data_IF_409836956115
#
_entry.id   IF_409836956115
#
_cell.length_a   1.000
_cell.length_b   1.000
_cell.length_c   1.000
_cell.angle_alpha   90.00
_cell.angle_beta   90.00
_cell.angle_gamma   90.00
#
_symmetry.space_group_name_H-M   'P 1'
#
loop_
_entity.id
_entity.type
_entity.pdbx_description
1 polymer ?
#
# COMPACT_ATOMS: atom_id res chain seq x y z
N UNK A 1 11.62 43.86 14.66
CA UNK A 1 10.40 43.16 14.81
C UNK A 1 9.65 43.06 13.74
N UNK A 2 9.68 44.29 12.93
CA UNK A 2 8.45 44.11 11.59
C UNK A 2 9.34 43.53 10.57
N UNK A 3 10.64 43.75 10.27
CA UNK A 3 11.46 42.60 9.06
C UNK A 3 10.86 40.98 9.28
N UNK A 4 11.20 40.70 10.53
CA UNK A 4 10.73 39.29 11.20
C UNK A 4 9.80 39.06 10.94
N UNK A 5 9.01 39.40 11.23
CA UNK A 5 6.92 39.13 10.87
C UNK A 5 7.11 39.17 9.21
N UNK A 6 7.90 40.12 8.49
CA UNK A 6 7.22 40.12 7.34
C UNK A 6 8.27 39.01 6.52
N UNK A 7 9.45 38.50 7.07
CA UNK A 7 10.46 37.32 7.10
C UNK A 7 9.23 36.15 7.32
N UNK A 8 8.77 36.24 8.27
CA UNK A 8 7.82 34.61 8.80
C UNK A 8 6.50 34.23 7.99
N UNK A 9 6.12 35.53 7.52
CA UNK A 9 4.73 35.90 6.86
C UNK A 9 5.34 34.90 5.43
N UNK A 10 6.12 35.96 4.48
CA UNK A 10 6.90 35.00 3.60
C UNK A 10 7.05 33.91 3.27
N UNK A 11 7.72 32.87 4.46
CA UNK A 11 8.34 31.96 4.61
C UNK A 11 7.41 30.63 4.49
N UNK A 12 6.16 31.35 5.80
CA UNK A 12 4.76 30.38 5.56
C UNK A 12 4.25 30.34 3.99
N UNK A 13 3.65 31.19 3.53
CA UNK A 13 3.02 31.67 2.12
C UNK A 13 4.06 30.49 1.33
N UNK A 14 5.34 30.44 1.43
CA UNK A 14 6.16 29.59 0.67
C UNK A 14 6.22 28.20 0.91
N UNK A 15 5.86 28.04 2.29
CA UNK A 15 5.58 26.28 2.63
C UNK A 15 4.32 26.48 2.09
N UNK A 16 3.03 27.11 2.53
CA UNK A 16 1.80 26.34 1.77
C UNK A 16 1.36 26.10 0.84
N UNK A 17 2.47 26.83 -0.26
CA UNK A 17 2.38 27.04 -1.87
C UNK A 17 2.94 25.65 -2.29
N UNK A 18 3.83 25.33 -1.28
CA UNK A 18 5.03 23.79 -1.74
C UNK A 18 4.09 23.06 -1.44
N UNK A 19 3.44 22.75 -0.40
CA UNK A 19 2.82 22.16 0.90
C UNK A 19 1.44 21.48 -0.67
N UNK A 20 0.91 22.29 -0.83
CA UNK A 20 -0.28 22.03 -2.66
C UNK A 20 0.71 21.21 -3.73
N UNK A 21 2.12 22.00 -3.99
CA UNK A 21 2.74 21.70 -5.24
C UNK A 21 3.16 20.39 -5.07
N UNK A 22 3.53 20.26 -4.22
CA UNK A 22 4.11 18.75 -4.04
C UNK A 22 3.76 17.59 -4.17
N UNK A 23 2.06 17.56 -3.88
CA UNK A 23 1.41 16.21 -3.93
C UNK A 23 0.88 16.42 -5.80
N UNK A 24 1.38 17.73 -6.24
CA UNK A 24 0.80 17.45 -7.97
C UNK A 24 2.23 16.83 -8.74
N UNK A 25 3.23 17.67 -8.25
CA UNK A 25 4.36 17.38 -8.86
C UNK A 25 4.80 16.02 -9.00
N UNK A 26 4.84 15.22 -7.78
CA UNK A 26 5.41 13.99 -7.62
C UNK A 26 4.62 12.87 -8.12
N UNK A 27 3.25 12.86 -8.32
CA UNK A 27 1.69 12.23 -8.37
C UNK A 27 2.54 10.97 -9.42
N UNK A 28 2.65 11.30 -10.81
CA UNK A 28 3.47 10.36 -11.91
C UNK A 28 4.82 9.63 -11.41
N UNK A 29 5.18 9.87 -10.48
CA UNK A 29 6.85 9.28 -9.83
C UNK A 29 6.00 8.43 -8.76
N UNK A 30 5.36 8.47 -7.93
CA UNK A 30 4.96 7.92 -6.77
C UNK A 30 3.98 6.41 -7.60
N UNK A 31 2.93 7.18 -8.91
CA UNK A 31 2.16 5.88 -9.29
C UNK A 31 3.31 4.99 -10.10
N UNK A 32 4.37 5.46 -10.49
CA UNK A 32 5.48 4.63 -11.17
C UNK A 32 6.01 3.58 -10.41
N UNK A 33 6.80 3.93 -9.27
CA UNK A 33 6.99 2.85 -7.84
C UNK A 33 6.43 2.36 -7.77
N UNK A 34 4.87 2.20 -6.98
CA UNK A 34 4.05 1.79 -7.14
C UNK A 34 3.52 0.58 -7.92
N UNK A 35 3.30 0.90 -9.15
CA UNK A 35 3.28 -0.03 -10.14
C UNK A 35 4.66 -1.08 -10.38
N UNK A 36 5.54 -0.19 -10.32
CA UNK A 36 6.34 -1.16 -10.42
C UNK A 36 7.05 -1.99 -9.36
N UNK A 37 6.97 -1.55 -8.21
CA UNK A 37 7.17 -2.91 -7.01
C UNK A 37 6.04 -3.53 -6.69
N UNK A 38 4.69 -3.29 -6.77
CA UNK A 38 3.38 -4.49 -7.08
C UNK A 38 4.25 -5.49 -7.84
N UNK A 39 4.00 -5.10 -9.44
CA UNK A 39 4.70 -6.00 -10.71
C UNK A 39 6.08 -7.07 -10.32
N UNK A 40 6.84 -6.11 -8.91
CA UNK A 40 7.94 -7.19 -8.97
C UNK A 40 7.89 -7.95 -7.48
N UNK A 41 6.77 -8.03 -7.21
CA UNK A 41 6.41 -8.55 -5.77
C UNK A 41 5.80 -9.48 -5.79
N UNK A 42 4.52 -9.55 -6.64
CA UNK A 42 3.32 -10.14 -6.53
C UNK A 42 3.33 -10.89 -8.63
N UNK A 43 2.52 -12.37 -8.06
CA UNK A 43 2.55 -12.79 -9.25
C UNK A 43 1.03 -12.93 -9.32
N UNK A 44 0.30 -11.27 -9.81
CA UNK A 44 -0.71 -11.66 -9.83
C UNK A 44 -1.12 -10.35 -10.65
N UNK A 45 -2.57 -10.18 -11.26
CA UNK A 45 -3.21 -9.37 -11.94
C UNK A 45 -3.28 -8.12 -10.82
N UNK A 46 -3.02 -7.02 -10.91
CA UNK A 46 -3.01 -5.77 -10.19
C UNK A 46 -3.43 -4.67 -10.53
N UNK A 47 -5.11 -3.71 -9.99
CA UNK A 47 -5.26 -2.96 -11.21
C UNK A 47 -5.48 -1.83 -10.27
N UNK A 48 -5.78 -0.40 -10.69
CA UNK A 48 -6.44 0.73 -9.79
C UNK A 48 -6.47 1.79 -10.72
N UNK A 49 -7.34 2.54 -9.89
CA UNK A 49 -7.83 3.89 -10.82
C UNK A 49 -6.77 4.84 -10.50
N UNK A 50 -6.54 5.55 -9.36
CA UNK A 50 -5.56 6.40 -9.26
C UNK A 50 -4.77 5.62 -8.05
N UNK A 51 -3.20 6.93 -7.91
CA UNK A 51 -2.16 6.83 -7.17
C UNK A 51 -1.98 8.53 -6.92
N UNK A 52 -2.31 8.60 -5.18
CA UNK A 52 -1.65 9.90 -5.09
C UNK A 52 -1.15 10.33 -4.00
N UNK A 53 -0.31 11.73 -3.61
CA UNK A 53 0.04 11.38 -2.71
C UNK A 53 -0.60 12.44 -1.94
N UNK A 54 -0.83 12.48 -0.17
CA UNK A 54 -1.15 13.42 0.45
C UNK A 54 -0.77 14.07 1.91
N UNK A 55 0.02 15.19 2.02
CA UNK A 55 1.04 15.57 3.07
C UNK A 55 0.26 15.96 4.74
N UNK A 56 -1.33 15.48 4.14
CA UNK A 56 -1.85 16.38 5.49
C UNK A 56 -2.45 14.79 5.97
N UNK A 57 -2.76 14.02 5.59
CA UNK A 57 -3.63 12.35 6.28
C UNK A 57 -2.88 11.79 7.44
N UNK A 58 -1.40 11.64 7.33
CA UNK A 58 -0.73 10.68 8.14
C UNK A 58 0.24 12.54 9.10
N UNK A 59 0.06 13.60 8.83
CA UNK A 59 1.21 14.32 9.36
C UNK A 59 1.93 14.19 10.33
N UNK A 60 3.46 14.20 10.67
CA UNK A 60 4.51 14.65 9.89
C UNK A 60 4.39 13.65 8.80
N UNK A 61 4.10 12.37 8.64
CA UNK A 61 4.20 11.43 7.51
C UNK A 61 2.97 11.74 6.45
N UNK A 62 3.46 11.82 5.45
CA UNK A 62 2.46 11.84 4.36
C UNK A 62 2.06 9.96 4.16
N UNK A 63 0.83 10.22 3.42
CA UNK A 63 -0.11 9.10 2.76
C UNK A 63 0.01 8.85 1.01
N UNK A 64 0.67 7.69 0.48
CA UNK A 64 0.37 7.19 -0.73
C UNK A 64 -0.82 6.40 -0.37
N UNK A 65 -1.68 6.98 -1.63
CA UNK A 65 -2.89 6.48 -1.31
C UNK A 65 -3.15 6.21 -2.96
N UNK A 66 -3.77 4.67 -2.62
CA UNK A 66 -4.45 3.82 -3.85
C UNK A 66 -5.62 3.82 -3.80
N UNK A 67 -6.23 4.54 -5.09
CA UNK A 67 -8.01 4.55 -5.23
C UNK A 67 -8.28 3.42 -5.84
N UNK A 68 -9.31 2.83 -5.50
CA UNK A 68 -10.19 1.00 -6.32
C UNK A 68 -8.87 0.31 -6.38
N UNK A 69 -8.53 0.10 -6.10
CA UNK A 69 -6.82 -1.31 -5.71
C UNK A 69 -8.09 -2.70 -5.88
N UNK A 70 -7.70 -3.68 -7.33
CA UNK A 70 -8.00 -4.73 -7.05
C UNK A 70 -6.86 -6.04 -7.37
N UNK A 71 -6.75 -6.83 -6.80
CA UNK A 71 -5.80 -8.02 -6.91
C UNK A 71 -6.46 -9.46 -7.25
N UNK A 72 -6.21 -9.63 -8.66
CA UNK A 72 -6.76 -10.97 -9.47
C UNK A 72 -5.87 -12.25 -9.11
N UNK A 73 -6.42 -13.03 -8.56
CA UNK A 73 -5.60 -14.41 -8.52
C UNK A 73 -4.93 -14.87 -10.43
N UNK A 74 -3.75 -15.57 -10.30
CA UNK A 74 -3.41 -16.03 -11.82
C UNK A 74 -3.77 -17.36 -11.77
N UNK A 75 -4.02 -18.21 -13.10
CA UNK A 75 -4.28 -19.28 -13.47
C UNK A 75 -5.69 -19.82 -13.05
N UNK A 76 -5.82 -21.02 -12.12
CA UNK A 76 -6.89 -21.31 -11.53
C UNK A 76 -7.73 -20.10 -10.85
N UNK A 77 -7.25 -19.23 -10.02
CA UNK A 77 -7.88 -17.72 -9.61
C UNK A 77 -7.94 -16.50 -10.50
N UNK A 78 -7.71 -17.05 -12.19
CA UNK A 78 -7.94 -16.27 -12.81
C UNK A 78 -9.15 -15.03 -12.78
N UNK A 79 -10.76 -15.81 -12.36
CA UNK A 79 -11.65 -15.69 -12.84
C UNK A 79 -12.08 -15.17 -10.92
N UNK A 80 -11.02 -15.63 -9.79
CA UNK A 80 -11.53 -15.12 -8.21
C UNK A 80 -10.63 -13.56 -7.95
N UNK A 81 -11.37 -12.73 -7.54
CA UNK A 81 -10.51 -11.37 -6.77
C UNK A 81 -10.21 -11.62 -5.42
N UNK A 82 -8.93 -12.15 -5.21
CA UNK A 82 -8.32 -12.06 -3.59
C UNK A 82 -8.53 -10.76 -3.12
N UNK A 83 -8.22 -9.72 -3.62
CA UNK A 83 -8.46 -8.31 -2.48
C UNK A 83 -9.09 -7.18 -3.60
N UNK A 84 -10.55 -6.63 -3.36
CA UNK A 84 -10.02 -5.23 -3.74
C UNK A 84 -10.48 -4.43 -2.71
N UNK A 85 -10.31 -2.91 -2.93
CA UNK A 85 -10.47 -1.81 -1.76
C UNK A 85 -11.05 -0.32 -2.56
N UNK A 86 -11.38 0.06 -2.06
CA UNK A 86 -12.05 1.11 -2.33
C UNK A 86 -10.63 2.11 -2.16
N UNK A 87 -10.16 2.03 -1.07
CA UNK A 87 -8.87 2.50 -0.78
C UNK A 87 -7.71 2.12 0.36
N UNK A 88 -6.83 2.24 0.36
CA UNK A 88 -5.20 1.81 0.79
C UNK A 88 -4.66 2.82 0.54
N UNK A 89 -4.10 3.39 1.82
CA UNK A 89 -3.07 4.42 2.30
C UNK A 89 -1.92 3.60 2.99
N UNK A 90 -1.10 3.75 2.65
CA UNK A 90 0.27 3.73 3.41
C UNK A 90 1.13 5.23 3.89
N UNK A 91 1.19 4.87 4.99
CA UNK A 91 2.02 6.42 5.49
C UNK A 91 3.34 5.81 5.37
N UNK A 92 4.18 6.93 5.23
CA UNK A 92 5.47 6.99 4.60
C UNK A 92 5.74 8.20 5.08
N UNK A 93 7.84 8.00 4.92
CA UNK A 93 8.62 8.98 5.02
C UNK A 93 8.48 10.22 3.66
N UNK A 94 8.36 11.37 4.28
CA UNK A 94 7.73 12.43 3.68
C UNK A 94 9.33 12.57 2.39
N UNK A 95 10.71 12.84 3.15
CA UNK A 95 12.10 13.22 2.40
C UNK A 95 12.42 11.73 1.17
N UNK A 96 11.72 10.47 1.92
CA UNK A 96 12.12 8.97 1.31
C UNK A 96 11.59 8.75 -0.11
N UNK A 97 9.94 9.23 0.32
CA UNK A 97 9.12 9.71 -0.89
C UNK A 97 9.67 10.49 -2.03
N UNK A 98 9.85 11.87 -1.31
CA UNK A 98 10.80 12.61 -2.51
C UNK A 98 11.51 12.24 -3.30
N UNK A 99 12.38 11.74 -3.04
CA UNK A 99 13.65 11.23 -3.47
C UNK A 99 13.22 9.96 -3.94
N UNK A 100 12.47 9.49 -3.71
CA UNK A 100 12.02 7.76 -4.46
C UNK A 100 12.89 6.70 -4.35
N UNK A 101 13.63 7.05 -3.06
CA UNK A 101 14.37 5.27 -2.75
C UNK A 101 14.37 5.29 -1.12
N UNK A 102 14.65 4.52 -0.60
CA UNK A 102 14.34 3.74 0.56
C UNK A 102 13.29 4.17 1.51
N UNK A 103 12.04 4.59 1.05
CA UNK A 103 10.40 4.10 0.99
C UNK A 103 10.05 3.67 2.39
N UNK A 104 10.18 3.95 3.61
CA UNK A 104 10.17 3.38 4.93
C UNK A 104 8.00 3.61 5.20
N UNK A 105 7.48 3.04 5.26
CA UNK A 105 6.14 2.10 5.31
C UNK A 105 6.00 2.25 6.62
N UNK A 106 5.43 3.05 7.60
CA UNK A 106 4.80 3.65 9.07
C UNK A 106 4.06 2.62 9.08
N UNK A 107 3.04 2.75 8.25
CA UNK A 107 1.39 1.79 8.54
C UNK A 107 0.49 1.98 7.17
N UNK A 108 -0.29 0.80 7.02
CA UNK A 108 -1.50 0.53 5.97
C UNK A 108 -2.84 0.86 6.95
N UNK A 109 -3.41 1.20 6.00
CA UNK A 109 -4.96 1.92 6.05
C UNK A 109 -5.66 1.01 5.32
N UNK A 110 -6.97 0.53 5.17
CA UNK A 110 -7.66 -0.05 4.41
C UNK A 110 -9.43 0.34 4.50
N UNK A 111 -9.63 0.90 3.66
CA UNK A 111 -11.06 1.91 3.66
C UNK A 111 -11.61 0.78 2.80
N UNK A 112 -13.00 -0.27 3.36
CA UNK A 112 -14.28 -0.94 2.83
C UNK A 112 -13.48 -1.73 1.67
N UNK A 113 -12.20 -2.49 2.49
CA UNK A 113 -11.52 -3.79 1.64
C UNK A 113 -13.08 -4.72 1.58
N UNK A 114 -12.26 -5.85 0.59
CA UNK A 114 -13.26 -6.90 0.40
C UNK A 114 -12.18 -8.01 -0.03
N UNK A 115 -12.00 -9.07 1.04
CA UNK A 115 -11.00 -9.90 0.88
C UNK A 115 -11.48 -10.87 0.48
N UNK A 116 -11.43 -12.30 -0.57
CA UNK A 116 -11.93 -13.77 -0.49
C UNK A 116 -10.66 -13.95 -0.95
N UNK A 117 -10.03 -15.02 0.21
CA UNK A 117 -9.11 -16.30 0.93
C UNK A 117 -9.66 -17.21 0.54
N UNK A 118 -9.50 -18.20 -0.80
CA UNK A 118 -9.63 -19.11 -1.32
C UNK A 118 -9.04 -20.24 -1.04
N UNK A 119 -9.33 -21.35 -0.82
CA UNK A 119 -8.34 -22.41 -0.65
C UNK A 119 -9.20 -23.12 -1.99
N UNK A 120 -8.44 -23.69 -2.37
CA UNK A 120 -9.13 -24.80 -3.57
C UNK A 120 -9.08 -26.68 -3.08
N UNK A 121 -9.55 -27.09 -3.60
CA UNK A 121 -9.42 -29.01 -4.02
C UNK A 121 -8.29 -29.18 -3.37
N UNK A 122 -7.41 -28.99 -4.73
CA UNK A 122 -6.23 -29.39 -4.14
C UNK A 122 -5.20 -28.38 -3.91
N UNK A 123 -5.64 -28.05 -2.66
CA UNK A 123 -4.82 -27.32 -1.50
C UNK A 123 -3.90 -26.04 -2.36
N UNK A 124 -4.32 -25.25 -3.27
CA UNK A 124 -3.91 -24.32 -3.50
C UNK A 124 -4.01 -22.81 -3.02
N UNK A 125 -3.57 -21.97 -2.83
CA UNK A 125 -4.34 -20.81 -1.81
C UNK A 125 -4.32 -19.33 -2.80
N UNK A 126 -5.21 -18.68 -3.47
CA UNK A 126 -4.86 -17.41 -4.23
C UNK A 126 -5.07 -16.55 -3.60
N UNK A 127 -4.12 -16.67 -2.14
CA UNK A 127 -3.40 -15.36 -1.58
C UNK A 127 -1.86 -15.85 -2.16
N UNK A 128 -1.52 -16.96 -2.26
CA UNK A 128 -0.06 -17.32 -2.58
C UNK A 128 0.49 -16.79 -4.00
N UNK A 129 0.79 -15.61 -3.85
CA UNK A 129 0.73 -14.78 -4.89
C UNK A 129 2.18 -14.00 -4.73
N UNK A 130 3.22 -14.35 -3.95
CA UNK A 130 4.41 -13.33 -3.91
C UNK A 130 5.60 -14.43 -4.38
N UNK A 131 5.94 -13.53 -4.92
CA UNK A 131 7.30 -13.99 -6.46
C UNK A 131 8.31 -14.57 -5.21
N UNK A 132 8.94 -15.89 -5.64
CA UNK A 132 9.92 -16.43 -5.03
C UNK A 132 11.00 -15.09 -4.94
N UNK A 133 11.91 -15.32 -3.47
CA UNK A 133 12.92 -14.26 -3.73
C UNK A 133 14.08 -15.15 -4.59
N UNK A 134 14.79 -14.76 -5.84
CA UNK A 134 16.02 -15.13 -6.26
C UNK A 134 17.33 -15.63 -5.38
N UNK A 135 17.22 -16.46 -4.24
CA UNK A 135 17.75 -16.71 -3.39
C UNK A 135 18.71 -18.01 -3.57
N UNK A 136 18.02 -18.80 -4.43
CA UNK A 136 18.59 -20.05 -4.97
C UNK A 136 18.96 -19.85 -6.35
N UNK A 137 20.37 -20.14 -6.89
CA UNK A 137 21.25 -20.12 -7.78
C UNK A 137 21.34 -18.96 -8.40
N UNK A 138 22.63 -17.85 -8.59
CA UNK A 138 23.18 -17.35 -9.24
C UNK A 138 22.80 -16.58 -10.14
N UNK A 139 21.66 -15.70 -9.47
CA UNK A 139 21.35 -14.58 -10.31
C UNK A 139 21.18 -13.69 -9.55
N UNK A 140 21.77 -12.64 -9.23
CA UNK A 140 21.63 -11.41 -8.25
C UNK A 140 19.98 -10.47 -9.06
N UNK A 141 19.13 -10.54 -8.57
CA UNK A 141 18.98 -9.23 -8.49
C UNK A 141 18.44 -8.48 -7.83
N UNK A 142 19.61 -7.79 -8.41
CA UNK A 142 20.27 -6.20 -7.46
C UNK A 142 19.27 -5.39 -7.06
N UNK A 143 18.16 -5.29 -7.35
CA UNK A 143 16.98 -4.26 -6.88
C UNK A 143 16.64 -4.59 -5.60
N UNK A 144 17.49 -3.87 -4.42
CA UNK A 144 16.27 -4.15 -3.38
C UNK A 144 15.11 -3.13 -3.51
N UNK A 145 14.24 -3.89 -2.88
CA UNK A 145 12.74 -3.16 -2.98
C UNK A 145 12.87 -1.65 -2.68
N UNK A 146 12.50 -0.64 -3.28
CA UNK A 146 12.53 1.03 -2.97
C UNK A 146 11.62 1.04 -2.02
N UNK A 147 11.01 0.11 -1.14
CA UNK A 147 10.13 0.40 0.04
C UNK A 147 10.66 -0.85 1.14
N UNK A 148 10.78 -0.01 2.50
CA UNK A 148 10.87 -0.69 3.37
C UNK A 148 10.13 -1.20 4.29
N UNK A 149 9.51 -1.89 4.98
CA UNK A 149 8.49 -2.13 5.60
C UNK A 149 9.00 -1.43 7.39
N UNK A 150 8.66 -0.67 7.94
CA UNK A 150 8.71 -0.35 9.15
C UNK A 150 7.22 -0.35 10.02
N UNK A 151 6.39 -1.34 10.28
CA UNK A 151 5.09 -1.23 10.30
C UNK A 151 4.81 -1.15 11.77
N UNK A 152 4.41 0.13 12.10
CA UNK A 152 4.22 0.34 13.42
C UNK A 152 2.16 0.80 13.77
N UNK A 153 1.37 0.56 12.89
CA UNK A 153 0.28 0.93 12.91
C UNK A 153 -0.27 0.13 11.41
N UNK A 154 -1.17 -0.42 11.38
CA UNK A 154 -2.90 -0.90 10.58
C UNK A 154 -3.94 -0.42 11.03
N UNK A 155 -4.99 -0.55 10.48
CA UNK A 155 -6.44 0.00 10.21
C UNK A 155 -7.18 -0.64 9.10
N UNK A 156 -8.01 -1.25 9.31
CA UNK A 156 -9.19 -1.86 8.24
C UNK A 156 -10.39 -1.00 9.00
N UNK A 157 -11.02 -0.53 8.32
CA UNK A 157 -12.26 0.23 8.45
C UNK A 157 -13.57 -0.38 7.27
N UNK A 158 -14.72 -0.53 7.74
CA UNK A 158 -15.75 -1.44 6.82
C UNK A 158 -15.16 -2.86 5.86
N UNK A 159 -14.76 -3.47 6.45
CA UNK A 159 -14.07 -4.95 6.02
C UNK A 159 -14.97 -5.93 5.56
N UNK A 160 -14.54 -6.59 4.56
CA UNK A 160 -15.51 -8.03 4.56
C UNK A 160 -14.25 -8.53 4.10
N UNK A 161 -14.27 -9.99 4.90
CA UNK A 161 -13.28 -11.49 4.88
C UNK A 161 -14.15 -12.33 4.40
N UNK A 162 -13.98 -13.42 3.30
CA UNK A 162 -14.66 -14.30 2.94
C UNK A 162 -13.51 -15.50 3.31
N UNK A 163 -13.21 -16.14 4.05
CA UNK A 163 -12.37 -16.99 3.76
C UNK A 163 -13.00 -18.78 3.14
N UNK A 164 -12.91 -19.06 2.22
CA UNK A 164 -13.29 -20.66 2.17
C UNK A 164 -12.10 -21.64 1.77
N UNK A 165 -12.29 -22.60 2.46
CA UNK A 165 -11.00 -24.13 2.41
C UNK A 165 -12.01 -24.79 1.57
N UNK A 166 -12.11 -25.50 0.39
CA UNK A 166 -12.62 -26.20 0.05
C UNK A 166 -12.08 -27.43 0.27
N UNK A 167 -10.69 -27.74 0.82
CA UNK A 167 -10.17 -28.87 1.35
C UNK A 167 -10.62 -29.52 2.52
N UNK A 168 -10.56 -28.58 3.50
CA UNK A 168 -11.49 -28.67 4.62
C UNK A 168 -13.18 -28.50 4.83
N UNK A 169 -13.57 -28.37 3.75
CA UNK A 169 -15.00 -27.78 3.70
C UNK A 169 -14.97 -26.58 4.95
N UNK A 170 -14.68 -25.63 4.95
CA UNK A 170 -14.61 -24.71 5.97
C UNK A 170 -15.17 -23.48 5.43
N UNK A 171 -16.13 -22.44 5.50
CA UNK A 171 -16.23 -21.38 5.40
C UNK A 171 -16.68 -20.57 6.42
N UNK A 172 -16.16 -19.38 6.55
CA UNK A 172 -16.29 -18.49 7.43
C UNK A 172 -16.24 -16.61 6.96
N UNK A 173 -17.33 -16.20 7.44
CA UNK A 173 -17.63 -15.14 6.68
C UNK A 173 -17.69 -13.63 7.89
N UNK A 174 -16.92 -12.52 7.43
CA UNK A 174 -16.77 -11.61 8.04
C UNK A 174 -17.57 -10.24 7.71
N UNK A 175 -18.58 -9.78 8.25
CA UNK A 175 -18.54 -8.55 7.87
C UNK A 175 -18.53 -7.47 8.63
N UNK A 176 -18.64 -6.30 7.90
CA UNK A 176 -18.51 -5.03 8.77
C UNK A 176 -17.08 -4.83 9.97
N UNK A 177 -15.90 -5.58 9.22
CA UNK A 177 -15.05 -5.60 10.25
C UNK A 177 -13.80 -4.17 9.94
N UNK A 178 -14.48 -3.92 11.16
CA UNK A 178 -13.24 -2.69 11.82
C UNK A 178 -12.52 -2.75 12.60
N UNK A 179 -11.12 -2.51 12.09
CA UNK A 179 -10.12 -3.31 13.05
C UNK A 179 -8.87 -2.32 12.94
N UNK A 180 -8.11 -2.14 14.55
CA UNK A 180 -6.64 -1.02 14.23
C UNK A 180 -5.89 -1.93 15.13
N UNK A 181 -4.29 -1.70 14.78
CA UNK A 181 -3.14 -2.64 15.28
C UNK A 181 -2.24 -1.49 15.47
N UNK A 182 -1.51 -1.34 16.74
CA UNK A 182 -0.22 -0.29 16.81
C UNK A 182 0.96 -1.72 17.17
N UNK A 183 2.03 -1.23 16.82
CA UNK A 183 2.92 -1.91 17.94
C UNK A 183 4.91 -1.83 17.10
N UNK A 184 5.71 -2.88 17.57
CA UNK A 184 6.49 -3.12 15.92
C UNK A 184 6.28 -4.29 15.74
N UNK A 185 5.54 -3.87 14.08
CA UNK A 185 4.97 -5.10 13.50
C UNK A 185 6.20 -5.61 12.42
N UNK A 186 7.55 -4.84 12.51
CA UNK A 186 8.35 -5.13 11.59
C UNK A 186 9.25 -6.64 12.41
N UNK A 187 9.25 -7.87 11.52
CA UNK A 187 9.98 -9.22 11.76
C UNK A 187 11.59 -9.05 11.00
#
# INVERSE_FOLDING_TARGET
MKKFFKITGITLVVLIVLAFLIPVVFKKQIQRLVKKEINKSINAKVDFSDVKLSLFKHFPKVAIVIEDLTIIGLNEFSEDTLLAAKKVDASAGLFNVLKGKDIKLYGLFFDSPRIHALMNADGNANWDIAKASSDTTGGVDTSASVFQLTLKKYEINNGYLLFEDKRANTYTELTELTHSGSGDLTA
#
